data_IF_441444932244
#
_entry.id   IF_441444932244
#
_cell.length_a   1.000
_cell.length_b   1.000
_cell.length_c   1.000
_cell.angle_alpha   90.00
_cell.angle_beta   90.00
_cell.angle_gamma   90.00
#
_symmetry.space_group_name_H-M   'P 1'
#
loop_
_entity.id
_entity.type
_entity.pdbx_description
1 polymer ?
#
# COMPACT_ATOMS: atom_id res chain seq x y z
N UNK A 1 1.22 -7.13 11.48
CA UNK A 1 2.31 -6.67 10.40
C UNK A 1 1.14 -6.82 9.24
N UNK A 2 1.37 -5.60 8.54
CA UNK A 2 -0.10 -5.31 7.40
C UNK A 2 0.71 -5.34 6.01
N UNK A 3 1.56 -5.07 5.95
CA UNK A 3 2.42 -4.47 4.66
C UNK A 3 2.90 -5.58 3.73
N UNK A 4 3.11 -7.09 4.33
CA UNK A 4 3.77 -7.74 3.75
C UNK A 4 3.24 -8.06 1.90
N UNK A 5 2.46 -7.82 1.53
CA UNK A 5 1.99 -7.86 -0.01
C UNK A 5 2.42 -6.37 -0.55
N UNK A 6 2.34 -5.11 -0.24
CA UNK A 6 2.91 -3.80 -0.88
C UNK A 6 4.44 -4.23 -0.84
N UNK A 7 4.99 -4.50 0.09
CA UNK A 7 6.63 -4.58 0.60
C UNK A 7 7.12 -5.55 -0.99
N UNK A 8 6.14 -6.91 -1.36
CA UNK A 8 6.54 -7.72 -2.50
C UNK A 8 6.43 -7.00 -3.72
N UNK A 9 5.10 -6.46 -3.90
CA UNK A 9 4.70 -5.64 -4.96
C UNK A 9 5.21 -4.64 -5.38
N UNK A 10 6.11 -3.86 -4.60
CA UNK A 10 7.40 -2.72 -4.45
C UNK A 10 8.73 -3.13 -4.83
N UNK A 11 8.98 -4.32 -4.25
CA UNK A 11 10.03 -4.74 -4.93
C UNK A 11 9.83 -5.29 -6.52
N UNK A 12 9.31 -6.22 -6.77
CA UNK A 12 8.72 -6.33 -7.98
C UNK A 12 8.86 -5.33 -8.92
N UNK A 13 8.51 -4.41 -8.48
CA UNK A 13 8.08 -3.02 -10.14
C UNK A 13 9.50 -2.22 -9.88
N UNK A 14 10.14 -2.34 -8.83
CA UNK A 14 11.79 -2.02 -8.98
C UNK A 14 12.29 -2.95 -9.33
N UNK A 15 12.33 -4.20 -9.62
CA UNK A 15 13.07 -5.32 -10.51
C UNK A 15 12.70 -5.20 -11.74
N UNK A 16 11.13 -4.39 -12.16
CA UNK A 16 11.07 -4.07 -13.37
C UNK A 16 11.59 -2.97 -14.33
N UNK A 17 12.90 -2.16 -13.25
CA UNK A 17 13.07 -0.76 -13.60
C UNK A 17 12.43 0.23 -13.58
N UNK A 18 10.99 0.37 -13.01
CA UNK A 18 10.09 1.21 -12.24
C UNK A 18 10.67 2.21 -11.01
N UNK A 19 11.20 3.74 -11.18
CA UNK A 19 12.26 4.22 -10.64
C UNK A 19 11.38 4.99 -9.19
N UNK A 20 10.55 5.40 -9.64
CA UNK A 20 9.27 5.46 -8.25
C UNK A 20 8.63 5.12 -7.18
N UNK A 21 8.89 3.98 -7.30
CA UNK A 21 7.94 3.07 -6.41
C UNK A 21 7.81 2.82 -4.65
N UNK A 22 6.66 3.72 -4.67
CA UNK A 22 6.19 3.12 -3.23
C UNK A 22 4.71 2.66 -2.51
N UNK A 23 5.30 2.10 -1.52
CA UNK A 23 4.08 1.52 -0.67
C UNK A 23 3.76 1.99 0.51
N UNK A 24 2.80 2.13 1.25
CA UNK A 24 2.26 2.44 2.70
C UNK A 24 2.33 1.22 3.45
N UNK A 25 2.96 1.41 4.48
CA UNK A 25 3.14 0.70 5.75
C UNK A 25 2.76 1.30 7.28
N UNK A 26 1.91 1.23 7.46
CA UNK A 26 1.53 -0.88 8.04
C UNK A 26 0.12 -0.64 6.23
N UNK A 27 0.25 0.04 5.28
CA UNK A 27 -1.58 -0.16 4.16
C UNK A 27 -2.30 0.70 4.93
N UNK A 28 -3.50 -0.13 4.58
CA UNK A 28 -4.50 -0.01 4.57
C UNK A 28 -5.12 0.21 6.22
N UNK A 29 -4.80 -0.66 7.05
CA UNK A 29 -5.12 -0.60 8.28
C UNK A 29 -4.61 0.62 9.14
N UNK A 30 -3.21 1.23 8.81
CA UNK A 30 -2.79 2.43 9.29
C UNK A 30 -3.40 3.69 9.05
N UNK A 31 -3.72 3.80 7.42
CA UNK A 31 -4.84 4.91 6.80
C UNK A 31 -5.96 4.79 7.94
N UNK A 32 -6.52 3.90 8.13
CA UNK A 32 -8.05 3.94 8.81
C UNK A 32 -7.71 3.98 10.57
N UNK A 33 -6.70 3.93 10.99
CA UNK A 33 -6.43 3.71 12.18
C UNK A 33 -6.29 5.43 12.23
N UNK A 34 -5.58 5.99 11.34
CA UNK A 34 -5.36 7.44 11.23
C UNK A 34 -6.36 8.25 11.28
N UNK A 35 -7.91 7.71 11.06
CA UNK A 35 -9.38 8.05 11.04
C UNK A 35 -8.90 8.93 9.63
N UNK A 36 -8.23 8.85 8.34
CA UNK A 36 -8.14 9.06 7.02
C UNK A 36 -9.35 8.96 6.36
N UNK A 37 -9.77 9.66 5.12
CA UNK A 37 -11.17 9.47 4.55
C UNK A 37 -10.74 8.51 3.89
N UNK A 38 -11.88 7.47 3.95
CA UNK A 38 -12.29 6.18 3.26
C UNK A 38 -13.55 6.47 2.03
N UNK A 39 -13.57 5.52 1.32
CA UNK A 39 -14.73 5.80 0.17
C UNK A 39 -15.07 3.77 0.41
N UNK A 40 -16.42 3.66 0.89
CA UNK A 40 -17.03 2.25 0.55
C UNK A 40 -17.02 2.03 -0.95
N UNK A 41 -16.99 1.24 -1.33
CA UNK A 41 -17.71 1.46 -3.26
C UNK A 41 -19.26 1.18 -2.54
N UNK A 42 -20.10 1.09 -4.10
CA UNK A 42 -21.60 0.58 -4.01
C UNK A 42 -21.28 -0.76 -4.42
N UNK A 43 -22.14 -1.75 -4.29
CA UNK A 43 -21.97 -3.10 -4.59
C UNK A 43 -22.02 -3.80 -6.22
#
# INVERSE_FOLDING_TARGET
MGAGRGALSGHTLKAMGYTNVYYMNPGFNGWKEANLPIVIPEA
#
